data_IF_986237702065
#
_entry.id   IF_986237702065
#
_cell.length_a   1.000
_cell.length_b   1.000
_cell.length_c   1.000
_cell.angle_alpha   90.00
_cell.angle_beta   90.00
_cell.angle_gamma   90.00
#
_symmetry.space_group_name_H-M   'P 1'
#
loop_
_entity.id
_entity.type
_entity.pdbx_description
1 polymer ?
#
# COMPACT_ATOMS: atom_id res chain seq x y z
N UNK A 1 -19.21 -5.27 -9.45
CA UNK A 1 -18.02 -5.94 -8.88
C UNK A 1 -16.68 -5.68 -10.05
N UNK A 2 -17.44 -6.16 -11.38
CA UNK A 2 -16.61 -6.32 -12.32
C UNK A 2 -15.94 -4.62 -12.83
N UNK A 3 -16.27 -3.58 -12.51
CA UNK A 3 -15.98 -2.30 -12.73
C UNK A 3 -14.90 -2.35 -12.18
N UNK A 4 -14.09 -3.20 -10.39
CA UNK A 4 -13.10 -2.35 -9.92
C UNK A 4 -11.91 -3.55 -9.81
N UNK A 5 -12.05 -4.47 -11.02
CA UNK A 5 -10.90 -6.04 -10.85
C UNK A 5 -10.53 -5.65 -12.32
N UNK A 6 -9.11 -6.19 -12.39
CA UNK A 6 -8.40 -6.54 -13.91
C UNK A 6 -8.25 -8.07 -13.58
N UNK A 7 -8.25 -8.38 -15.07
CA UNK A 7 -7.44 -9.82 -15.53
C UNK A 7 -7.21 -10.51 -14.37
N UNK A 8 -6.66 -11.49 -13.80
CA UNK A 8 -6.75 -12.05 -12.62
C UNK A 8 -6.84 -11.22 -11.04
N UNK A 9 -7.01 -10.70 -10.76
CA UNK A 9 -7.11 -9.55 -9.29
C UNK A 9 -8.67 -10.33 -8.88
N UNK A 10 -8.81 -10.36 -7.58
CA UNK A 10 -9.14 -10.40 -6.81
C UNK A 10 -10.09 -9.52 -5.61
N UNK A 11 -10.88 -9.01 -5.40
CA UNK A 11 -10.93 -8.56 -3.97
C UNK A 11 -11.41 -9.11 -2.62
N UNK A 12 -10.34 -8.74 -1.45
CA UNK A 12 -10.04 -9.82 -0.33
C UNK A 12 -10.75 -8.75 0.53
N UNK A 13 -11.09 -9.78 1.57
CA UNK A 13 -11.49 -9.09 2.80
C UNK A 13 -10.18 -8.38 3.98
N UNK A 14 -9.82 -7.23 4.35
CA UNK A 14 -9.32 -6.97 5.46
C UNK A 14 -9.72 -7.15 6.91
N UNK A 15 -10.10 -8.57 7.58
CA UNK A 15 -10.96 -8.94 8.34
C UNK A 15 -11.27 -7.92 9.51
N UNK A 16 -9.78 -7.21 10.11
CA UNK A 16 -9.91 -6.39 11.37
C UNK A 16 -10.48 -4.87 11.21
N UNK A 17 -11.00 -4.67 9.75
CA UNK A 17 -10.81 -3.21 9.57
C UNK A 17 -11.80 -2.68 8.59
N UNK A 18 -12.95 -4.26 8.37
CA UNK A 18 -14.07 -3.85 7.64
C UNK A 18 -13.85 -3.50 6.29
N UNK A 19 -12.52 -3.40 5.88
CA UNK A 19 -12.03 -2.99 4.75
C UNK A 19 -12.04 -4.23 3.88
N UNK A 20 -11.74 -3.33 2.22
CA UNK A 20 -11.55 -4.45 1.29
C UNK A 20 -10.17 -3.76 0.25
N UNK A 21 -9.16 -5.12 -0.01
CA UNK A 21 -8.12 -4.83 -0.84
C UNK A 21 -7.72 -5.64 -2.17
N UNK A 22 -7.67 -4.94 -3.23
CA UNK A 22 -7.46 -5.86 -4.51
C UNK A 22 -6.16 -6.40 -4.56
N UNK A 23 -6.27 -7.83 -5.00
CA UNK A 23 -5.12 -8.24 -4.89
C UNK A 23 -4.88 -9.52 -5.76
N UNK A 24 -3.46 -10.18 -6.63
CA UNK A 24 -3.07 -10.69 -7.83
C UNK A 24 -2.37 -11.83 -7.45
N UNK A 25 -2.53 -12.95 -7.98
CA UNK A 25 -1.84 -13.86 -7.39
C UNK A 25 -0.75 -13.82 -8.51
N UNK A 26 -0.81 -13.42 -9.49
CA UNK A 26 0.09 -13.05 -10.31
C UNK A 26 1.42 -11.50 -10.28
N UNK A 27 0.92 -11.06 -9.67
CA UNK A 27 1.43 -9.75 -9.41
C UNK A 27 2.31 -9.63 -7.79
N UNK A 28 0.81 -9.79 -7.22
CA UNK A 28 0.92 -9.86 -5.46
C UNK A 28 -0.02 -9.62 -4.60
N UNK A 29 0.55 -10.27 -3.44
CA UNK A 29 -0.63 -10.55 -2.66
C UNK A 29 -0.25 -10.15 -1.30
N UNK A 30 -0.60 -9.36 0.19
CA UNK A 30 0.31 -8.72 1.50
C UNK A 30 0.60 -10.05 1.95
N UNK A 31 1.79 -9.69 2.93
CA UNK A 31 2.36 -10.94 3.26
C UNK A 31 1.92 -10.59 5.34
N UNK A 32 2.00 -11.47 5.53
CA UNK A 32 1.71 -11.29 7.13
C UNK A 32 2.96 -10.10 7.86
N UNK A 33 3.88 -9.51 7.20
CA UNK A 33 5.11 -8.57 7.97
C UNK A 33 4.34 -7.82 7.49
N UNK A 34 3.24 -7.18 6.37
CA UNK A 34 2.82 -5.80 6.13
C UNK A 34 1.64 -5.99 7.51
N UNK A 35 1.03 -6.96 7.52
CA UNK A 35 0.13 -7.15 8.97
C UNK A 35 0.66 -6.11 9.93
N UNK A 36 1.49 -7.45 10.57
CA UNK A 36 2.21 -7.48 11.89
C UNK A 36 2.95 -5.90 11.65
N UNK A 37 3.53 -5.31 10.52
CA UNK A 37 4.12 -3.74 10.44
C UNK A 37 3.17 -2.73 11.05
N UNK A 38 2.14 -2.93 10.21
CA UNK A 38 0.50 -2.11 10.48
C UNK A 38 0.11 -1.82 11.76
N UNK A 39 0.44 -2.96 12.39
CA UNK A 39 -0.05 -3.03 13.76
C UNK A 39 0.76 -2.71 14.94
N UNK A 40 2.53 -3.19 14.41
CA UNK A 40 3.40 -2.78 15.43
C UNK A 40 3.92 -0.99 15.51
N UNK A 41 3.17 -0.30 13.93
CA UNK A 41 3.45 1.75 14.79
C UNK A 41 2.88 2.05 14.96
N UNK A 42 3.26 3.14 16.17
CA UNK A 42 2.13 3.71 16.84
C UNK A 42 2.40 4.73 15.74
N UNK A 43 0.39 5.58 16.04
CA UNK A 43 0.21 6.40 14.86
C UNK A 43 -0.12 7.61 15.71
N UNK A 44 -0.41 8.97 15.08
CA UNK A 44 -0.91 9.92 15.95
C UNK A 44 -2.32 9.74 15.81
N UNK A 45 -3.10 10.12 16.52
CA UNK A 45 -4.80 9.92 16.17
C UNK A 45 -5.48 10.17 15.65
N UNK A 46 -5.22 11.87 15.67
CA UNK A 46 -5.88 12.90 14.99
C UNK A 46 -5.44 13.95 13.87
N UNK A 47 -4.15 14.20 13.60
CA UNK A 47 -3.57 14.66 13.05
C UNK A 47 -1.79 14.34 13.02
N UNK A 48 -1.27 14.71 11.59
CA UNK A 48 -0.10 14.55 11.24
C UNK A 48 0.13 13.80 9.70
N UNK A 49 1.38 13.98 9.66
CA UNK A 49 1.09 13.23 7.82
C UNK A 49 2.10 11.44 8.42
N UNK A 50 1.70 10.56 7.54
CA UNK A 50 2.56 9.52 7.37
C UNK A 50 2.79 9.05 6.43
N UNK A 51 3.70 8.21 5.54
CA UNK A 51 4.30 8.08 4.60
C UNK A 51 4.47 6.67 4.79
N UNK A 52 4.82 5.92 3.82
CA UNK A 52 4.57 4.57 3.56
C UNK A 52 5.56 4.25 2.03
N UNK A 53 6.73 3.52 2.63
CA UNK A 53 7.99 3.74 1.37
C UNK A 53 7.77 2.37 0.94
N UNK A 54 7.57 2.34 -0.78
CA UNK A 54 7.39 0.77 -1.00
C UNK A 54 5.76 0.71 -0.55
N UNK A 55 5.02 1.09 -0.89
CA UNK A 55 3.72 0.33 -0.47
C UNK A 55 3.17 -0.22 -0.99
N UNK A 56 3.60 -1.22 -2.20
CA UNK A 56 2.69 -2.20 -2.92
C UNK A 56 1.10 -2.00 -3.26
N UNK A 57 0.41 -2.68 -2.99
CA UNK A 57 -1.08 -2.85 -3.41
C UNK A 57 -1.85 -1.99 -1.86
N UNK A 58 -0.92 -1.15 -1.61
CA UNK A 58 -1.84 -0.07 -0.56
C UNK A 58 -2.02 -0.95 1.20
N UNK A 59 -1.87 -1.98 0.89
CA UNK A 59 -2.05 -2.39 2.28
C UNK A 59 -2.03 -1.75 3.58
N UNK A 60 -0.50 -1.28 3.85
CA UNK A 60 0.33 -0.69 5.33
C UNK A 60 -0.62 0.51 4.91
N UNK A 61 -1.11 1.72 4.31
CA UNK A 61 -1.95 2.40 4.29
C UNK A 61 -3.14 2.38 4.77
N UNK A 62 -3.89 1.65 4.17
CA UNK A 62 -4.93 0.82 4.92
C UNK A 62 -5.35 0.66 6.02
N UNK A 63 -4.82 -0.44 6.39
CA UNK A 63 -4.64 -0.69 8.28
C UNK A 63 -4.19 0.44 8.77
N UNK A 64 -3.38 1.65 8.53
CA UNK A 64 -3.04 2.40 9.16
C UNK A 64 -4.22 3.65 9.17
N UNK A 65 -5.47 3.87 8.17
CA UNK A 65 -6.24 4.16 8.51
C UNK A 65 -7.06 4.63 9.61
N UNK A 66 -7.74 2.88 9.36
CA UNK A 66 -8.74 2.45 10.37
C UNK A 66 -8.13 3.02 11.83
N UNK A 67 -6.67 3.62 11.78
CA UNK A 67 -6.57 3.18 13.24
C UNK A 67 -6.28 4.97 13.59
N UNK A 68 -6.11 5.85 12.23
CA UNK A 68 -5.89 7.15 12.72
C UNK A 68 -6.93 8.11 11.62
N UNK A 69 -6.81 9.47 11.81
CA UNK A 69 -7.51 10.49 11.15
C UNK A 69 -5.92 11.08 10.11
N UNK A 70 -5.19 10.69 10.77
CA UNK A 70 -4.06 11.39 10.23
C UNK A 70 -4.05 11.13 8.46
N UNK A 71 -3.15 12.10 7.67
CA UNK A 71 -2.85 11.94 5.93
C UNK A 71 -2.09 11.01 6.10
N UNK A 72 -2.44 10.13 4.92
CA UNK A 72 -1.33 9.18 4.38
C UNK A 72 -0.77 9.21 2.78
N UNK A 73 0.58 9.11 2.76
CA UNK A 73 0.74 9.13 1.36
C UNK A 73 2.16 7.64 0.88
N UNK A 74 1.59 7.10 0.04
CA UNK A 74 2.09 5.83 -0.19
C UNK A 74 2.66 5.91 -1.27
N UNK A 75 3.85 5.21 -1.68
CA UNK A 75 4.92 5.91 -2.24
C UNK A 75 5.04 4.55 -2.99
N UNK A 76 5.02 4.21 -4.27
CA UNK A 76 5.15 2.57 -4.67
C UNK A 76 5.94 3.06 -6.20
N UNK A 77 6.63 2.48 -6.91
CA UNK A 77 7.50 2.39 -7.93
C UNK A 77 6.58 1.89 -9.33
N UNK A 78 5.90 0.70 -8.96
CA UNK A 78 5.27 -0.57 -9.76
C UNK A 78 4.00 0.20 -10.83
N UNK A 79 3.78 0.42 -11.20
CA UNK A 79 2.86 1.23 -12.19
C UNK A 79 1.04 0.30 -11.76
N UNK A 80 1.62 -0.98 -11.98
CA UNK A 80 0.41 -2.45 -11.79
C UNK A 80 0.29 -2.21 -10.34
N UNK A 81 0.72 -2.14 -9.39
CA UNK A 81 0.52 -2.08 -7.84
C UNK A 81 0.29 -0.76 -7.43
N UNK A 82 0.52 0.42 -7.87
CA UNK A 82 0.22 1.94 -7.93
C UNK A 82 -1.50 1.56 -8.17
N UNK A 83 -1.97 1.25 -9.14
CA UNK A 83 -3.31 1.16 -9.64
C UNK A 83 -4.24 0.44 -8.78
N UNK A 84 -3.31 -1.06 -8.39
CA UNK A 84 -4.30 -1.72 -7.45
C UNK A 84 -4.55 -1.16 -6.15
N UNK A 85 -3.38 -0.25 -5.83
CA UNK A 85 -3.61 0.45 -4.56
C UNK A 85 -4.49 2.16 -4.84
N UNK A 86 -4.71 2.71 -6.04
CA UNK A 86 -5.64 3.58 -6.03
C UNK A 86 -7.27 3.25 -6.07
N UNK A 87 -7.19 1.99 -6.65
CA UNK A 87 -8.53 1.34 -6.78
C UNK A 87 -9.04 0.95 -5.62
N UNK A 88 -8.27 0.27 -4.95
CA UNK A 88 -8.54 -0.48 -2.79
C UNK A 88 -8.96 0.63 -2.24
N UNK A 89 -7.95 2.16 -2.33
CA UNK A 89 -8.44 3.50 -1.75
C UNK A 89 -9.99 3.64 -1.74
N UNK A 90 -10.04 3.72 -3.41
CA UNK A 90 -11.19 4.54 -3.89
C UNK A 90 -12.27 3.49 -3.49
N UNK A 91 -12.57 2.22 -3.49
CA UNK A 91 -13.28 1.14 -3.49
C UNK A 91 -13.87 1.72 -1.93
N UNK A 92 -12.86 1.79 -0.99
CA UNK A 92 -12.97 2.21 0.48
C UNK A 92 -13.01 3.21 0.97
N UNK A 93 -13.83 4.26 0.37
CA UNK A 93 -14.07 6.02 0.07
C UNK A 93 -12.84 6.19 0.70
N UNK A 94 -11.65 5.75 0.45
CA UNK A 94 -10.54 6.55 1.58
C UNK A 94 -9.50 7.27 0.97
N UNK A 95 -10.47 7.87 -0.34
CA UNK A 95 -9.31 8.99 -1.25
C UNK A 95 -9.03 10.34 -0.75
N UNK A 96 -9.49 10.39 0.54
CA UNK A 96 -9.53 11.75 1.07
C UNK A 96 -8.30 12.04 2.30
N UNK A 97 -8.21 10.61 2.63
CA UNK A 97 -6.95 10.03 3.74
C UNK A 97 -6.18 9.97 3.34
N UNK A 98 -6.06 8.90 2.11
CA UNK A 98 -5.19 8.18 1.63
C UNK A 98 -4.43 8.55 0.63
N UNK A 99 -3.10 9.14 0.11
CA UNK A 99 -3.03 9.47 -1.50
C UNK A 99 -1.53 8.25 -2.12
N UNK A 100 -1.84 8.23 -2.98
CA UNK A 100 -0.62 7.19 -4.03
C UNK A 100 0.67 8.20 -4.64
N UNK A 101 1.03 8.25 -4.63
CA UNK A 101 2.37 8.63 -5.59
C UNK A 101 2.98 7.62 -6.25
N UNK A 102 3.02 7.54 -7.56
CA UNK A 102 3.93 6.53 -8.63
C UNK A 102 5.28 7.14 -8.59
N UNK A 103 6.47 6.38 -7.96
CA UNK A 103 7.68 6.79 -8.21
C UNK A 103 8.85 5.90 -7.61
N UNK A 104 9.69 6.37 -7.76
CA UNK A 104 10.95 6.02 -6.82
C UNK A 104 11.28 6.17 -5.97
N UNK A 105 11.16 5.88 -4.44
CA UNK A 105 11.42 6.09 -3.44
C UNK A 105 12.75 7.14 -3.15
N UNK A 106 13.99 6.97 -4.01
CA UNK A 106 15.03 7.65 -4.38
C UNK A 106 14.56 9.17 -4.40
N UNK A 107 13.28 9.11 -4.76
CA UNK A 107 12.91 10.47 -5.70
C UNK A 107 12.12 11.12 -4.38
N UNK A 108 11.67 11.05 -3.10
CA UNK A 108 10.63 10.94 -2.37
C UNK A 108 11.16 12.43 -1.73
N UNK A 109 12.38 12.45 -1.22
CA UNK A 109 12.89 13.37 -0.64
C UNK A 109 12.61 15.00 -1.11
N UNK A 110 13.11 14.96 -2.65
CA UNK A 110 13.14 15.69 -3.63
C UNK A 110 11.68 16.02 -3.88
N UNK A 111 10.48 15.11 -4.18
CA UNK A 111 9.40 15.59 -4.34
C UNK A 111 8.38 15.99 -3.35
N UNK A 112 8.27 14.85 -1.92
CA UNK A 112 7.61 15.09 -0.89
C UNK A 112 8.13 15.77 0.13
N UNK A 113 9.11 16.02 -0.11
CA UNK A 113 10.57 17.03 0.85
C UNK A 113 11.19 16.18 2.28
N UNK A 114 11.32 16.73 2.78
CA UNK A 114 12.49 16.17 4.10
C UNK A 114 11.49 17.00 5.31
N UNK A 115 11.84 16.15 5.96
CA UNK A 115 11.27 16.35 7.72
C UNK A 115 9.70 16.85 7.98
N UNK A 116 9.22 16.11 6.67
CA UNK A 116 7.30 16.37 6.56
C UNK A 116 6.48 15.25 7.30
N UNK A 117 6.99 14.25 7.25
CA UNK A 117 6.22 13.16 7.95
C UNK A 117 6.60 12.99 9.46
N UNK A 118 5.34 12.63 10.08
CA UNK A 118 5.53 12.50 11.50
C UNK A 118 5.78 10.66 11.68
N UNK A 119 5.29 9.92 10.54
CA UNK A 119 5.49 8.53 10.68
C UNK A 119 6.24 8.12 9.84
N UNK A 120 7.09 7.25 9.43
CA UNK A 120 7.63 6.71 8.00
C UNK A 120 7.50 4.86 8.12
N UNK A 121 6.83 4.35 7.53
CA UNK A 121 6.43 2.74 7.23
C UNK A 121 7.31 2.34 6.25
N UNK A 122 8.24 1.28 6.10
CA UNK A 122 8.38 0.42 4.66
C UNK A 122 8.50 -0.77 4.81
N UNK A 123 7.78 -1.81 3.72
CA UNK A 123 7.98 -2.80 4.00
C UNK A 123 8.78 -3.04 2.31
N UNK A 124 9.85 -3.15 2.01
CA UNK A 124 10.71 -3.46 1.00
C UNK A 124 10.44 -4.77 0.07
N UNK A 125 10.28 -4.83 -1.08
CA UNK A 125 10.27 -6.01 -1.74
C UNK A 125 12.01 -6.87 -1.56
N UNK A 126 11.95 -7.97 -0.41
CA UNK A 126 13.40 -8.46 -0.20
C UNK A 126 14.03 -9.21 -1.15
N UNK A 127 13.02 -9.82 -2.09
CA UNK A 127 14.06 -10.79 -3.38
C UNK A 127 14.19 -9.88 -4.48
N UNK A 128 15.40 -10.26 -4.85
CA UNK A 128 15.82 -10.37 -6.21
C UNK A 128 14.49 -10.50 -7.10
N UNK A 129 14.35 -9.30 -8.05
CA UNK A 129 13.15 -10.07 -9.34
C UNK A 129 13.22 -11.42 -10.33
N UNK A 130 14.72 -12.32 -9.88
CA UNK A 130 15.05 -13.54 -10.29
C UNK A 130 14.81 -14.84 -9.56
N UNK A 131 14.11 -15.04 -8.58
CA UNK A 131 13.43 -15.63 -7.76
C UNK A 131 12.40 -16.54 -7.93
N UNK A 132 11.33 -15.64 -8.24
CA UNK A 132 9.87 -15.22 -8.59
C UNK A 132 9.44 -15.56 -10.22
N UNK A 133 9.97 -14.76 -11.42
CA UNK A 133 9.73 -14.74 -12.61
C UNK A 133 10.31 -16.06 -13.50
N UNK A 134 10.78 -17.20 -12.77
CA UNK A 134 10.56 -18.47 -13.42
C UNK A 134 10.23 -19.58 -13.31
N UNK A 135 9.81 -19.41 -12.73
CA UNK A 135 9.02 -20.89 -11.86
C UNK A 135 7.01 -21.14 -12.35
N UNK A 136 6.82 -20.38 -13.06
CA UNK A 136 5.28 -20.42 -13.50
C UNK A 136 5.38 -21.37 -15.32
N UNK A 137 6.37 -21.30 -16.05
CA UNK A 137 6.13 -21.69 -17.29
C UNK A 137 6.54 -22.67 -17.39
N UNK A 138 6.63 -24.01 -16.86
CA UNK A 138 6.67 -25.45 -17.23
C UNK A 138 5.66 -26.61 -17.01
#
# INVERSE_FOLDING_TARGET
>A
MEQWLKDDERLDYLLAEDLQIIQSPSVFSFSLDAVLLARFVQVPKNKGHIIDLCSGNGVIPLFLSARTNAKITGVELQPRLHDMATRSIAYNNLAQQIDMQLGDVKDAPGKLGIEKYDVVTCNPPYFLAHELSEKKYK
#
